data_IF_408015940110
#
_entry.id   IF_408015940110
#
_cell.length_a   1.000
_cell.length_b   1.000
_cell.length_c   1.000
_cell.angle_alpha   90.00
_cell.angle_beta   90.00
_cell.angle_gamma   90.00
#
_symmetry.space_group_name_H-M   'P 1'
#
loop_
_entity.id
_entity.type
_entity.pdbx_description
1 polymer ?
#
# COMPACT_ATOMS: atom_id res chain seq x y z
N UNK A 1 10.82 -36.09 -10.71
CA UNK A 1 9.51 -34.98 -10.41
C UNK A 1 9.61 -33.83 -9.38
N UNK A 2 10.28 -34.38 -8.35
CA UNK A 2 10.28 -33.58 -7.01
C UNK A 2 11.24 -32.24 -7.57
N UNK A 3 12.92 -32.53 -8.16
CA UNK A 3 13.95 -31.84 -8.14
C UNK A 3 13.02 -30.58 -9.95
N UNK A 4 12.36 -31.06 -10.43
CA UNK A 4 11.70 -30.21 -11.77
C UNK A 4 10.51 -29.45 -11.21
N UNK A 5 9.75 -29.66 -9.88
CA UNK A 5 9.35 -28.78 -9.22
C UNK A 5 9.88 -27.77 -8.51
N UNK A 6 10.88 -28.54 -8.01
CA UNK A 6 11.49 -27.56 -6.84
C UNK A 6 12.05 -25.94 -7.85
N UNK A 7 13.21 -26.69 -9.32
CA UNK A 7 13.64 -25.92 -10.58
C UNK A 7 12.20 -24.88 -10.74
N UNK A 8 11.12 -25.23 -11.12
CA UNK A 8 10.35 -24.60 -11.22
C UNK A 8 9.65 -23.26 -10.43
N UNK A 9 9.72 -23.44 -9.53
CA UNK A 9 9.48 -22.84 -8.30
C UNK A 9 10.23 -21.66 -7.91
N UNK A 10 11.84 -22.17 -8.67
CA UNK A 10 12.71 -20.57 -8.52
C UNK A 10 12.71 -20.27 -9.33
N UNK A 11 12.33 -20.89 -10.41
CA UNK A 11 12.40 -19.82 -11.85
C UNK A 11 10.90 -19.22 -11.46
N UNK A 12 10.00 -19.77 -11.21
CA UNK A 12 8.94 -18.51 -10.85
C UNK A 12 9.10 -17.54 -9.54
N UNK A 13 10.09 -17.72 -8.51
CA UNK A 13 10.48 -16.84 -7.92
C UNK A 13 11.23 -15.56 -8.21
N UNK A 14 11.92 -16.04 -9.03
CA UNK A 14 13.36 -15.42 -9.69
C UNK A 14 12.77 -14.43 -10.63
N UNK A 15 11.45 -15.29 -11.42
CA UNK A 15 10.85 -14.46 -12.56
C UNK A 15 11.52 -14.35 -14.00
N UNK A 16 12.53 -15.71 -14.06
CA UNK A 16 13.51 -16.21 -14.92
C UNK A 16 12.55 -17.42 -15.76
N UNK A 17 11.96 -16.55 -16.75
CA UNK A 17 11.16 -17.39 -17.72
C UNK A 17 11.53 -18.09 -18.88
N UNK A 18 12.83 -17.76 -19.41
CA UNK A 18 13.38 -18.77 -19.93
C UNK A 18 13.77 -19.77 -19.70
N UNK A 19 14.63 -19.83 -18.28
CA UNK A 19 14.86 -21.01 -17.89
C UNK A 19 13.24 -21.90 -17.72
N UNK A 20 12.11 -21.42 -16.90
CA UNK A 20 11.35 -21.73 -17.18
C UNK A 20 10.51 -22.69 -18.56
N UNK A 21 10.97 -21.85 -19.35
CA UNK A 21 10.35 -22.38 -20.79
C UNK A 21 11.38 -23.76 -21.09
N UNK A 22 12.55 -24.13 -20.73
CA UNK A 22 13.26 -25.08 -20.69
C UNK A 22 12.91 -25.89 -20.16
N UNK A 23 12.67 -26.29 -18.87
CA UNK A 23 12.43 -26.94 -17.95
C UNK A 23 10.51 -27.57 -18.13
N UNK A 24 9.91 -26.83 -19.07
CA UNK A 24 8.74 -27.33 -19.23
C UNK A 24 9.31 -28.06 -20.38
N UNK A 25 9.97 -27.55 -21.70
CA UNK A 25 10.28 -28.46 -22.32
C UNK A 25 10.99 -29.82 -22.00
N UNK A 26 11.50 -29.96 -21.16
CA UNK A 26 11.92 -31.40 -19.96
C UNK A 26 11.03 -31.65 -19.87
N UNK A 27 10.30 -30.80 -19.10
CA UNK A 27 8.62 -31.57 -18.59
C UNK A 27 7.77 -33.05 -19.48
N UNK A 28 7.79 -32.17 -20.55
CA UNK A 28 6.89 -32.66 -21.89
C UNK A 28 7.81 -33.21 -22.63
N UNK A 29 9.08 -33.65 -22.48
CA UNK A 29 9.73 -34.49 -23.59
C UNK A 29 9.59 -35.87 -22.45
N UNK A 30 9.43 -35.66 -21.39
CA UNK A 30 8.92 -36.78 -19.84
C UNK A 30 7.87 -37.35 -20.11
N UNK A 31 7.19 -36.79 -20.52
CA UNK A 31 5.47 -36.93 -20.45
C UNK A 31 4.77 -36.32 -19.00
N UNK A 32 5.67 -35.87 -18.03
CA UNK A 32 5.40 -35.22 -16.73
C UNK A 32 4.33 -34.36 -16.72
N UNK A 33 4.41 -33.24 -18.02
CA UNK A 33 3.56 -31.89 -18.29
C UNK A 33 2.34 -32.13 -18.05
N UNK A 34 1.59 -33.60 -18.84
CA UNK A 34 0.40 -33.79 -19.38
C UNK A 34 -0.12 -35.02 -18.32
N UNK A 35 0.98 -35.90 -17.74
CA UNK A 35 0.53 -37.04 -16.70
C UNK A 35 0.83 -36.87 -15.16
N UNK A 36 1.28 -35.94 -15.10
CA UNK A 36 1.47 -35.32 -13.44
C UNK A 36 0.80 -33.84 -12.76
N UNK A 37 -0.75 -33.97 -12.74
CA UNK A 37 -1.44 -32.74 -11.99
C UNK A 37 -0.30 -31.46 -11.09
N UNK A 38 0.79 -31.94 -10.50
CA UNK A 38 1.72 -31.43 -9.85
C UNK A 38 2.44 -30.43 -10.22
N UNK A 39 3.38 -31.46 -11.39
CA UNK A 39 4.03 -30.57 -12.14
C UNK A 39 3.59 -29.75 -13.13
N UNK A 40 2.45 -29.90 -13.24
CA UNK A 40 1.15 -29.09 -14.30
C UNK A 40 0.56 -27.80 -13.39
N UNK A 41 0.39 -28.27 -12.38
CA UNK A 41 0.34 -27.10 -11.23
C UNK A 41 1.44 -26.21 -11.48
N UNK A 42 2.55 -26.88 -10.59
CA UNK A 42 3.77 -25.67 -10.58
C UNK A 42 3.86 -25.07 -11.96
N UNK A 43 3.91 -25.19 -13.33
CA UNK A 43 4.12 -24.73 -14.25
C UNK A 43 3.30 -23.65 -14.67
N UNK A 44 1.90 -23.85 -14.18
CA UNK A 44 1.42 -22.79 -14.16
C UNK A 44 1.53 -21.48 -13.13
N UNK A 45 1.55 -22.14 -12.12
CA UNK A 45 1.96 -21.10 -11.15
C UNK A 45 3.44 -20.06 -11.80
N UNK A 46 4.57 -21.05 -12.18
CA UNK A 46 5.74 -20.38 -12.19
C UNK A 46 5.67 -19.21 -13.42
N UNK A 47 4.65 -19.77 -14.51
CA UNK A 47 4.07 -18.84 -15.72
C UNK A 47 3.77 -17.76 -15.19
N UNK A 48 2.32 -17.93 -13.94
CA UNK A 48 1.96 -16.80 -13.76
C UNK A 48 2.41 -16.00 -12.96
N UNK A 49 3.95 -15.95 -12.32
CA UNK A 49 5.05 -15.56 -11.41
C UNK A 49 5.48 -14.66 -12.71
N UNK A 50 5.90 -15.37 -14.02
CA UNK A 50 6.84 -14.94 -14.86
C UNK A 50 5.61 -14.01 -15.55
N UNK A 51 4.54 -13.35 -15.34
CA UNK A 51 4.23 -12.57 -15.82
C UNK A 51 3.43 -12.80 -17.42
N UNK A 52 3.52 -14.19 -17.53
CA UNK A 52 3.30 -15.26 -19.06
C UNK A 52 2.21 -16.15 -18.88
N UNK A 53 1.18 -15.32 -18.61
CA UNK A 53 -0.92 -15.92 -18.42
C UNK A 53 -1.24 -16.87 -19.77
N UNK A 54 -0.46 -16.51 -21.03
CA UNK A 54 -0.97 -17.02 -22.38
C UNK A 54 -0.30 -18.50 -22.27
N UNK A 55 0.93 -19.14 -22.18
CA UNK A 55 1.81 -20.22 -21.04
C UNK A 55 0.86 -21.15 -20.36
N UNK A 56 0.61 -19.92 -18.93
CA UNK A 56 -0.31 -20.93 -18.36
C UNK A 56 -1.62 -21.26 -18.84
N UNK A 57 -2.41 -20.31 -18.97
CA UNK A 57 -3.70 -20.99 -19.85
C UNK A 57 -3.83 -22.08 -21.19
N UNK A 58 -2.46 -22.39 -21.89
CA UNK A 58 -1.92 -23.09 -22.53
C UNK A 58 -1.64 -24.77 -21.91
N UNK A 59 -0.95 -24.29 -20.53
CA UNK A 59 -0.98 -25.87 -19.81
C UNK A 59 -2.13 -26.28 -19.18
N UNK A 60 -2.76 -25.23 -18.35
CA UNK A 60 -4.69 -25.46 -18.40
C UNK A 60 -4.90 -26.20 -19.12
N UNK A 61 -5.19 -25.98 -20.33
CA UNK A 61 -6.33 -26.62 -21.18
C UNK A 61 -5.48 -27.93 -22.06
N UNK A 62 -4.28 -27.87 -21.57
CA UNK A 62 -3.53 -29.14 -22.55
C UNK A 62 -3.90 -30.29 -21.26
N UNK A 63 -4.13 -30.37 -20.19
CA UNK A 63 -4.24 -30.68 -18.98
C UNK A 63 -5.79 -31.05 -18.22
N UNK A 64 -6.78 -30.00 -18.03
CA UNK A 64 -7.93 -30.34 -17.99
C UNK A 64 -8.86 -30.95 -19.20
N UNK A 65 -7.97 -30.73 -20.22
CA UNK A 65 -8.60 -31.83 -21.32
C UNK A 65 -8.66 -33.38 -21.19
N UNK A 66 -7.54 -33.75 -20.50
CA UNK A 66 -6.99 -35.06 -20.51
C UNK A 66 -6.94 -35.58 -19.63
N UNK A 67 -7.60 -34.89 -17.84
CA UNK A 67 -7.78 -35.68 -17.05
C UNK A 67 -9.14 -35.15 -16.64
N UNK A 68 -10.26 -36.25 -16.50
CA UNK A 68 -11.53 -36.11 -16.11
C UNK A 68 -12.07 -35.98 -14.87
N UNK A 69 -10.91 -36.38 -13.93
CA UNK A 69 -10.61 -35.50 -12.48
C UNK A 69 -9.70 -34.46 -12.45
N UNK A 70 -10.34 -33.79 -12.40
CA UNK A 70 -10.28 -32.38 -12.72
C UNK A 70 -9.92 -31.75 -11.23
N UNK A 71 -8.15 -31.85 -10.92
CA UNK A 71 -8.42 -31.44 -9.62
C UNK A 71 -8.52 -30.17 -9.12
N UNK A 72 -9.01 -29.70 -8.25
CA UNK A 72 -9.45 -28.44 -7.68
C UNK A 72 -7.94 -27.74 -7.52
N UNK A 73 -6.80 -28.02 -7.01
CA UNK A 73 -5.44 -27.37 -7.11
C UNK A 73 -5.65 -26.91 -8.45
N UNK A 74 -5.33 -27.73 -9.33
CA UNK A 74 -4.69 -27.20 -10.64
C UNK A 74 -5.67 -25.77 -10.92
N UNK A 75 -7.03 -25.96 -10.50
CA UNK A 75 -8.28 -24.43 -10.86
C UNK A 75 -7.55 -23.60 -9.95
N UNK A 76 -7.32 -23.88 -8.81
CA UNK A 76 -6.82 -22.86 -8.19
C UNK A 76 -5.51 -22.15 -8.38
N UNK A 77 -4.51 -23.13 -8.65
CA UNK A 77 -3.02 -22.30 -9.83
C UNK A 77 -3.63 -21.35 -10.58
N UNK A 78 -4.54 -22.05 -11.38
CA UNK A 78 -4.73 -20.89 -12.50
C UNK A 78 -5.53 -19.44 -12.40
N UNK A 79 -6.28 -19.69 -11.06
CA UNK A 79 -6.79 -18.58 -10.64
C UNK A 79 -6.26 -17.80 -9.90
N UNK A 80 -4.94 -18.22 -9.17
CA UNK A 80 -4.14 -17.43 -8.66
C UNK A 80 -2.88 -16.79 -9.60
N UNK A 81 -3.00 -17.47 -10.76
CA UNK A 81 -1.88 -17.03 -12.35
C UNK A 81 -2.50 -15.70 -12.82
N UNK A 82 -3.82 -15.99 -12.91
CA UNK A 82 -5.27 -14.65 -13.58
C UNK A 82 -5.12 -13.64 -12.68
N UNK A 83 -5.35 -13.63 -10.81
CA UNK A 83 -5.14 -12.62 -9.93
C UNK A 83 -3.37 -11.79 -9.71
N UNK A 84 -2.33 -12.73 -9.84
CA UNK A 84 -1.06 -11.86 -9.71
C UNK A 84 -0.52 -11.19 -11.53
N UNK A 85 -1.62 -11.57 -12.44
CA UNK A 85 -1.55 -10.89 -13.21
C UNK A 85 -2.57 -9.56 -13.47
N UNK A 86 -3.11 -9.13 -12.05
CA UNK A 86 -4.44 -8.17 -12.58
C UNK A 86 -5.18 -8.43 -13.33
N UNK A 87 -5.38 -9.97 -13.38
CA UNK A 87 -6.92 -9.96 -14.65
C UNK A 87 -7.80 -10.71 -13.31
N UNK A 88 -8.38 -9.74 -12.68
CA UNK A 88 -9.42 -10.18 -11.58
C UNK A 88 -10.55 -10.88 -12.46
N UNK A 89 -11.07 -10.25 -13.64
CA UNK A 89 -12.31 -10.60 -14.29
C UNK A 89 -12.18 -12.08 -14.99
N UNK A 90 -11.03 -12.17 -15.28
CA UNK A 90 -11.04 -13.05 -16.02
C UNK A 90 -10.78 -15.21 -14.68
N UNK A 91 -10.60 -14.50 -13.78
CA UNK A 91 -10.32 -14.99 -12.26
C UNK A 91 -11.72 -15.35 -12.08
N UNK A 92 -13.10 -14.57 -12.12
CA UNK A 92 -14.20 -15.00 -11.56
C UNK A 92 -15.30 -15.00 -12.64
N UNK A 93 -14.84 -15.04 -14.04
CA UNK A 93 -15.28 -16.26 -14.96
C UNK A 93 -14.92 -17.77 -14.83
N UNK A 94 -13.46 -17.88 -14.77
CA UNK A 94 -13.11 -19.12 -14.35
C UNK A 94 -13.25 -20.11 -13.50
N UNK A 95 -14.01 -19.29 -12.21
CA UNK A 95 -14.41 -19.63 -10.74
C UNK A 95 -16.05 -19.98 -11.07
N UNK A 96 -16.41 -19.32 -11.80
CA UNK A 96 -18.01 -18.99 -12.67
C UNK A 96 -18.46 -20.96 -13.07
N UNK A 97 -17.44 -20.59 -14.54
CA UNK A 97 -17.10 -21.86 -15.02
C UNK A 97 -16.79 -23.49 -13.83
N UNK A 98 -15.87 -22.95 -13.45
CA UNK A 98 -15.60 -24.16 -12.37
C UNK A 98 -16.73 -24.90 -11.63
N UNK A 99 -17.57 -23.80 -11.17
CA UNK A 99 -18.86 -24.28 -10.42
C UNK A 99 -19.93 -24.63 -10.96
N UNK A 100 -20.14 -24.32 -12.25
CA UNK A 100 -21.62 -24.38 -13.55
C UNK A 100 -21.49 -25.35 -14.23
N UNK A 101 -20.42 -25.10 -14.93
CA UNK A 101 -20.34 -26.18 -16.20
C UNK A 101 -19.10 -27.61 -16.02
N UNK A 102 -18.07 -27.66 -15.09
CA UNK A 102 -17.40 -28.87 -14.62
C UNK A 102 -18.11 -29.26 -13.83
N UNK A 103 -18.57 -28.55 -12.62
CA UNK A 103 -19.07 -29.28 -11.61
C UNK A 103 -18.07 -29.81 -10.36
N UNK A 104 -17.13 -28.90 -10.00
CA UNK A 104 -16.11 -29.16 -9.42
C UNK A 104 -16.47 -28.29 -8.17
N UNK A 105 -16.15 -28.67 -7.19
CA UNK A 105 -16.91 -28.09 -6.24
C UNK A 105 -15.25 -26.96 -5.29
N UNK A 106 -15.80 -25.95 -5.31
CA UNK A 106 -15.06 -24.72 -5.19
C UNK A 106 -14.29 -25.03 -3.24
N UNK A 107 -13.03 -24.85 -3.44
CA UNK A 107 -12.73 -25.18 -1.92
C UNK A 107 -12.50 -23.95 -1.37
N UNK A 108 -12.15 -23.70 0.35
CA UNK A 108 -12.24 -22.48 0.90
C UNK A 108 -10.81 -21.89 -0.02
N UNK A 109 -9.47 -22.06 -1.00
CA UNK A 109 -8.92 -21.52 -1.26
C UNK A 109 -9.36 -20.60 -2.84
N UNK A 110 -10.51 -21.44 -3.38
CA UNK A 110 -11.10 -20.88 -4.25
C UNK A 110 -11.99 -19.97 -4.37
N UNK A 111 -12.54 -19.74 -2.97
CA UNK A 111 -13.46 -18.90 -2.92
C UNK A 111 -12.76 -17.63 -2.07
N UNK A 112 -11.49 -18.31 -1.65
CA UNK A 112 -10.95 -16.46 -1.05
C UNK A 112 -10.37 -16.01 -2.27
N UNK A 113 -9.07 -16.79 -3.24
CA UNK A 113 -8.95 -16.16 -4.74
C UNK A 113 -9.89 -15.32 -5.54
N UNK A 114 -11.63 -16.01 -5.55
CA UNK A 114 -12.30 -15.47 -5.97
C UNK A 114 -12.97 -13.86 -5.27
N UNK A 115 -12.90 -13.66 -3.93
CA UNK A 115 -13.11 -12.49 -3.15
C UNK A 115 -11.98 -11.90 -3.70
N UNK A 116 -10.34 -11.97 -3.79
CA UNK A 116 -9.50 -11.60 -3.83
C UNK A 116 -9.94 -10.30 -5.22
N UNK A 117 -9.78 -11.73 -6.05
CA UNK A 117 -10.52 -10.83 -7.45
C UNK A 117 -11.52 -9.89 -7.41
N UNK A 118 -12.46 -9.78 -6.80
CA UNK A 118 -13.40 -9.27 -6.72
C UNK A 118 -12.89 -7.69 -6.36
N UNK A 119 -12.05 -7.80 -5.34
CA UNK A 119 -11.45 -6.62 -4.68
C UNK A 119 -10.37 -6.37 -5.24
N UNK A 120 -10.00 -6.74 -6.07
CA UNK A 120 -8.72 -6.27 -6.83
C UNK A 120 -9.33 -5.21 -7.98
N UNK A 121 -10.68 -5.55 -9.06
CA UNK A 121 -11.12 -4.99 -9.50
C UNK A 121 -12.18 -3.47 -9.07
N UNK A 122 -12.26 -3.50 -8.02
CA UNK A 122 -12.44 -1.89 -7.65
C UNK A 122 -11.32 -1.07 -7.33
N UNK A 123 -10.94 -0.91 -8.85
CA UNK A 123 -9.92 0.47 -9.09
C UNK A 123 -10.33 1.62 -8.87
N UNK A 124 -11.82 2.18 -9.34
CA UNK A 124 -12.37 3.43 -9.64
C UNK A 124 -13.62 3.78 -8.80
N UNK A 125 -13.73 4.68 -8.52
CA UNK A 125 -15.27 5.51 -7.43
C UNK A 125 -16.60 5.31 -8.79
N UNK A 126 -16.22 3.60 -9.81
CA UNK A 126 -17.79 3.89 -10.85
C UNK A 126 -18.43 3.39 -9.88
N UNK A 127 -20.06 3.57 -9.17
CA UNK A 127 -20.91 3.23 -8.29
C UNK A 127 -21.26 2.02 -8.94
N UNK A 128 -21.70 2.14 -10.56
CA UNK A 128 -22.35 0.84 -10.94
C UNK A 128 -21.20 -0.50 -10.74
N UNK A 129 -19.92 -0.43 -11.03
CA UNK A 129 -19.24 -1.67 -11.19
C UNK A 129 -18.92 -1.95 -9.33
N UNK A 130 -19.12 -1.33 -8.55
CA UNK A 130 -19.11 -1.35 -7.00
C UNK A 130 -20.29 -2.01 -6.87
N UNK A 131 -21.55 -1.89 -7.49
CA UNK A 131 -22.44 -2.52 -7.05
C UNK A 131 -23.45 -3.89 -7.22
N UNK A 132 -22.49 -4.02 -8.34
CA UNK A 132 -22.35 -4.89 -9.38
C UNK A 132 -21.44 -6.21 -8.65
N UNK A 133 -19.91 -6.03 -8.38
CA UNK A 133 -19.25 -6.81 -7.63
C UNK A 133 -19.94 -6.79 -6.26
N UNK A 134 -20.76 -6.32 -5.47
CA UNK A 134 -20.93 -6.39 -4.23
C UNK A 134 -22.34 -7.62 -4.08
N UNK A 135 -23.24 -7.75 -5.72
CA UNK A 135 -23.88 -8.71 -5.95
C UNK A 135 -23.05 -10.39 -5.81
N UNK A 136 -21.80 -10.12 -6.63
CA UNK A 136 -20.59 -11.37 -6.72
C UNK A 136 -20.18 -11.66 -5.02
N UNK A 137 -20.00 -10.86 -4.21
CA UNK A 137 -19.13 -10.62 -3.25
C UNK A 137 -20.21 -11.23 -1.86
N UNK A 138 -22.09 -10.92 -2.19
CA UNK A 138 -22.68 -11.32 -1.61
C UNK A 138 -23.28 -12.97 -2.15
N UNK A 139 -23.01 -13.36 -3.56
CA UNK A 139 -22.97 -14.86 -3.80
C UNK A 139 -22.13 -15.49 -3.13
N UNK A 140 -20.74 -15.13 -3.13
CA UNK A 140 -19.34 -15.98 -2.48
C UNK A 140 -19.59 -16.10 -0.93
N UNK A 141 -20.50 -15.19 -0.92
CA UNK A 141 -20.91 -15.13 0.55
C UNK A 141 -22.00 -16.12 1.63
N UNK A 142 -22.83 -16.05 0.64
CA UNK A 142 -23.79 -17.29 0.85
C UNK A 142 -23.04 -18.68 0.28
N UNK A 143 -22.52 -18.42 -0.64
CA UNK A 143 -21.87 -19.85 -1.14
C UNK A 143 -20.77 -20.44 -0.12
N UNK A 144 -19.80 -19.54 0.71
CA UNK A 144 -18.99 -19.76 2.09
C UNK A 144 -20.02 -19.98 3.49
N UNK A 145 -21.14 -19.62 3.41
CA UNK A 145 -22.20 -20.28 4.76
C UNK A 145 -22.52 -21.65 4.27
N UNK A 146 -23.21 -21.85 2.92
CA UNK A 146 -23.38 -23.31 2.66
C UNK A 146 -22.22 -24.36 3.02
N UNK A 147 -20.79 -24.08 2.28
CA UNK A 147 -19.93 -24.30 2.60
C UNK A 147 -19.40 -24.85 3.85
N UNK A 148 -20.04 -24.05 5.31
CA UNK A 148 -19.44 -23.85 6.27
C UNK A 148 -18.10 -22.93 6.57
N UNK A 149 -17.02 -22.84 5.33
CA UNK A 149 -15.91 -22.09 5.40
C UNK A 149 -15.97 -20.41 6.11
N UNK A 150 -17.07 -19.79 6.12
CA UNK A 150 -17.17 -18.54 6.74
C UNK A 150 -15.86 -18.67 7.93
N UNK A 151 -16.46 -19.45 8.72
CA UNK A 151 -15.32 -19.68 9.87
C UNK A 151 -14.12 -19.38 9.77
N UNK A 152 -13.04 -20.03 8.20
CA UNK A 152 -11.98 -20.03 7.86
C UNK A 152 -11.32 -18.50 8.03
N UNK A 153 -10.20 -18.28 8.91
CA UNK A 153 -9.55 -16.64 9.17
C UNK A 153 -9.29 -16.16 7.38
N UNK A 154 -9.02 -16.66 6.25
CA UNK A 154 -8.71 -16.28 5.55
C UNK A 154 -9.89 -16.34 4.33
N UNK A 155 -11.01 -16.94 4.67
CA UNK A 155 -11.81 -16.28 3.71
C UNK A 155 -12.88 -15.29 4.85
N UNK A 156 -12.60 -15.37 5.59
CA UNK A 156 -13.26 -14.33 6.73
C UNK A 156 -12.81 -12.96 6.07
N UNK A 157 -11.23 -12.94 6.35
CA UNK A 157 -10.07 -11.78 5.61
C UNK A 157 -10.88 -11.06 4.69
N UNK A 158 -11.01 -12.31 3.53
CA UNK A 158 -11.06 -11.85 2.24
C UNK A 158 -12.41 -11.13 2.20
N UNK A 159 -13.35 -11.85 3.03
CA UNK A 159 -14.35 -11.04 2.76
C UNK A 159 -15.16 -9.54 3.41
N UNK A 160 -14.41 -9.74 4.70
CA UNK A 160 -13.84 -8.38 5.14
C UNK A 160 -13.50 -7.20 4.25
N UNK A 161 -12.51 -7.50 3.68
CA UNK A 161 -11.57 -6.34 2.37
C UNK A 161 -12.53 -6.39 1.41
N UNK A 162 -13.10 -7.42 0.85
CA UNK A 162 -14.08 -7.28 -0.53
C UNK A 162 -15.48 -6.21 0.14
N UNK A 163 -16.27 -6.66 0.77
CA UNK A 163 -17.36 -5.76 1.50
C UNK A 163 -16.99 -4.64 2.06
N UNK A 164 -15.70 -4.23 2.50
CA UNK A 164 -15.00 -2.59 2.61
C UNK A 164 -15.14 -2.15 1.33
N UNK A 165 -13.94 -3.25 0.67
CA UNK A 165 -13.98 -2.04 -0.63
C UNK A 165 -14.94 -1.55 -1.81
N UNK A 166 -16.13 -2.37 -1.51
CA UNK A 166 -17.35 -2.04 -1.97
C UNK A 166 -18.18 -0.95 -1.25
N UNK A 167 -17.53 -0.78 0.04
CA UNK A 167 -18.09 0.39 0.55
C UNK A 167 -19.57 -0.32 2.17
N UNK A 168 -19.33 -1.34 2.07
CA UNK A 168 -20.44 -2.13 2.95
C UNK A 168 -20.01 -2.48 4.13
N UNK A 169 -19.52 -1.58 5.03
CA UNK A 169 -18.82 -1.83 6.22
C UNK A 169 -19.91 -2.51 6.95
N UNK A 170 -21.48 -2.16 6.95
CA UNK A 170 -22.14 -3.05 8.13
C UNK A 170 -22.31 -4.34 8.08
N UNK A 171 -22.10 -4.68 6.55
CA UNK A 171 -21.38 -6.13 6.14
C UNK A 171 -20.31 -6.92 6.96
N UNK A 172 -19.74 -6.09 6.58
CA UNK A 172 -18.08 -6.57 6.93
C UNK A 172 -18.05 -6.37 8.77
N UNK A 173 -18.46 -5.55 9.32
CA UNK A 173 -18.66 -5.51 10.80
C UNK A 173 -19.89 -7.07 11.07
N UNK A 174 -20.57 -7.74 10.31
CA UNK A 174 -21.08 -8.27 11.07
C UNK A 174 -20.56 -9.24 10.61
N UNK A 175 -19.43 -9.96 9.80
CA UNK A 175 -18.37 -11.10 9.32
C UNK A 175 -17.48 -10.64 10.35
N UNK A 176 -17.19 -9.61 10.57
CA UNK A 176 -16.07 -9.00 11.86
C UNK A 176 -16.69 -10.09 12.85
N UNK A 177 -17.78 -9.47 13.88
CA UNK A 177 -18.77 -9.66 15.23
C UNK A 177 -18.99 -11.00 15.56
N UNK A 178 -18.82 -12.00 14.36
CA UNK A 178 -19.63 -13.63 13.97
C UNK A 178 -18.90 -14.70 14.73
N UNK A 179 -17.68 -14.17 15.19
CA UNK A 179 -17.16 -15.28 15.75
C UNK A 179 -15.64 -14.36 16.76
N UNK A 180 -15.32 -15.40 17.69
CA UNK A 180 -14.55 -14.73 18.94
C UNK A 180 -13.13 -14.88 18.10
N UNK A 181 -12.63 -13.31 17.72
CA UNK A 181 -11.26 -13.20 17.13
C UNK A 181 -9.98 -13.23 18.09
N UNK A 182 -9.66 -14.23 18.37
CA UNK A 182 -7.54 -14.27 19.12
C UNK A 182 -6.44 -13.81 17.83
N UNK A 183 -7.04 -13.84 16.59
CA UNK A 183 -5.88 -13.93 15.30
C UNK A 183 -6.06 -12.04 15.26
N UNK A 184 -4.93 -11.61 14.97
CA UNK A 184 -4.84 -10.36 14.57
C UNK A 184 -5.23 -10.34 12.90
N UNK A 185 -4.90 -10.36 12.12
CA UNK A 185 -5.25 -10.37 10.90
C UNK A 185 -6.92 -10.11 10.87
N UNK A 186 -7.88 -10.91 11.44
CA UNK A 186 -9.21 -9.71 10.77
C UNK A 186 -9.42 -8.48 11.44
N UNK A 187 -8.51 -8.57 12.59
CA UNK A 187 -8.63 -6.90 13.54
C UNK A 187 -7.67 -6.15 12.89
N UNK A 188 -6.96 -6.42 12.26
CA UNK A 188 -6.30 -5.53 11.07
C UNK A 188 -6.94 -4.85 9.89
N UNK A 189 -7.36 -6.34 9.39
CA UNK A 189 -8.14 -6.05 8.12
C UNK A 189 -9.83 -4.94 8.32
N UNK A 190 -10.13 -5.55 9.36
CA UNK A 190 -11.53 -4.31 10.24
C UNK A 190 -10.63 -3.05 10.16
N UNK A 191 -9.63 -2.89 10.59
CA UNK A 191 -9.04 -1.22 11.11
C UNK A 191 -8.58 -0.75 9.55
N UNK A 192 -7.99 -1.07 9.28
CA UNK A 192 -8.19 -1.08 7.72
C UNK A 192 -9.21 -0.80 7.37
N UNK A 193 -10.38 -1.27 7.14
CA UNK A 193 -11.89 -1.07 6.42
C UNK A 193 -12.00 0.06 6.72
N UNK A 194 -12.03 0.39 7.94
CA UNK A 194 -12.63 1.80 8.71
C UNK A 194 -11.69 3.06 8.12
N UNK A 195 -10.48 2.62 8.09
CA UNK A 195 -9.73 3.99 7.44
C UNK A 195 -9.90 4.04 6.11
N UNK A 196 -9.64 3.07 5.25
CA UNK A 196 -10.42 3.28 3.72
C UNK A 196 -11.36 3.89 3.57
N UNK A 197 -12.56 4.11 4.50
CA UNK A 197 -14.27 4.11 4.54
C UNK A 197 -14.23 5.44 5.50
N UNK A 198 -12.94 6.51 6.06
CA UNK A 198 -12.61 7.37 6.34
C UNK A 198 -13.96 7.11 7.50
N UNK A 199 -13.84 6.38 8.51
CA UNK A 199 -14.05 5.88 9.84
C UNK A 199 -13.41 5.95 10.87
N UNK A 200 -12.40 7.36 11.12
CA UNK A 200 -11.00 7.08 11.66
C UNK A 200 -11.77 6.79 13.27
N UNK A 201 -12.63 7.18 14.11
CA UNK A 201 -13.12 6.74 15.30
C UNK A 201 -13.38 5.80 15.61
N UNK A 202 -14.17 4.86 14.41
CA UNK A 202 -14.72 3.42 14.71
C UNK A 202 -13.07 2.69 14.83
N UNK A 203 -12.02 2.93 13.86
CA UNK A 203 -10.71 2.16 13.89
C UNK A 203 -9.81 2.70 15.13
N UNK A 204 -9.93 3.72 15.93
CA UNK A 204 -9.46 4.05 17.03
C UNK A 204 -9.88 3.57 17.90
N UNK A 205 -11.05 3.30 18.11
CA UNK A 205 -11.73 2.30 19.20
C UNK A 205 -11.33 1.13 18.88
N UNK A 206 -11.51 0.73 17.80
CA UNK A 206 -11.03 -1.07 17.37
C UNK A 206 -9.78 -0.95 17.71
N UNK A 207 -9.01 -0.42 17.58
CA UNK A 207 -7.59 -0.78 18.34
C UNK A 207 -7.44 -0.77 19.93
N UNK A 208 -8.33 0.33 20.56
CA UNK A 208 -8.34 0.09 22.10
C UNK A 208 -8.98 -1.15 22.08
N UNK A 209 -10.08 -1.34 21.82
CA UNK A 209 -10.30 -2.68 22.15
C UNK A 209 -9.67 -4.14 21.69
N UNK A 210 -9.13 -4.14 20.55
CA UNK A 210 -7.76 -5.19 20.25
C UNK A 210 -6.91 -5.19 21.52
N UNK A 211 -6.90 -3.83 22.08
CA UNK A 211 -5.26 -4.10 22.91
C UNK A 211 -6.04 -4.27 24.62
N UNK A 212 -7.24 -3.97 24.91
CA UNK A 212 -7.84 -4.70 25.83
C UNK A 212 -8.01 -6.24 25.93
N UNK A 213 -8.22 -6.62 24.42
CA UNK A 213 -8.48 -7.84 24.49
C UNK A 213 -7.46 -9.07 24.44
N UNK A 214 -6.04 -8.19 24.69
CA UNK A 214 -5.13 -8.87 25.20
C UNK A 214 -4.16 -9.48 23.47
N UNK A 215 -4.99 -8.79 22.43
CA UNK A 215 -4.36 -8.92 20.92
C UNK A 215 -3.42 -8.34 20.57
N UNK A 216 -2.13 -9.21 19.91
CA UNK A 216 -0.88 -8.27 19.80
C UNK A 216 -1.30 -7.28 18.48
N UNK A 217 -0.91 -6.13 18.46
CA UNK A 217 -1.41 -5.66 16.98
C UNK A 217 0.41 -5.79 16.41
N UNK A 218 0.67 -5.81 14.98
CA UNK A 218 1.26 -6.20 14.32
C UNK A 218 1.85 -4.77 13.40
N UNK A 219 2.50 -4.81 12.64
CA UNK A 219 3.13 -3.55 12.25
C UNK A 219 2.13 -3.00 11.14
N UNK A 220 1.24 -3.84 10.41
CA UNK A 220 0.40 -3.22 10.04
C UNK A 220 -1.16 -2.38 10.56
N UNK A 221 -1.27 -3.35 11.72
CA UNK A 221 -2.20 -3.46 12.99
C UNK A 221 -1.80 -1.36 13.36
N UNK A 222 -0.66 -0.97 13.78
CA UNK A 222 -0.12 0.10 13.78
C UNK A 222 0.07 1.44 12.98
N UNK A 223 0.14 0.91 11.59
CA UNK A 223 0.07 1.53 10.86
C UNK A 223 -1.20 2.22 10.53
N UNK A 224 -2.31 1.15 10.44
CA UNK A 224 -3.43 1.81 10.42
C UNK A 224 -4.37 2.45 11.52
N UNK A 225 -4.02 2.05 12.60
CA UNK A 225 -4.08 2.83 13.93
C UNK A 225 -3.69 4.56 13.68
N UNK A 226 -2.31 4.58 13.55
CA UNK A 226 -1.50 6.05 13.15
C UNK A 226 -2.44 6.75 12.01
N UNK A 227 -2.50 6.21 10.93
CA UNK A 227 -3.21 6.72 9.82
C UNK A 227 -4.92 7.73 10.54
N UNK A 228 -5.58 6.30 11.17
CA UNK A 228 -6.48 6.85 11.53
C UNK A 228 -5.98 8.14 12.34
N UNK A 229 -5.44 8.07 13.22
CA UNK A 229 -4.85 9.21 13.81
C UNK A 229 -4.54 10.58 12.97
N UNK A 230 -3.73 10.40 11.85
CA UNK A 230 -3.35 11.18 11.01
C UNK A 230 -4.45 12.31 10.20
N UNK A 231 -5.23 10.95 9.91
CA UNK A 231 -6.78 11.23 9.15
C UNK A 231 -7.67 12.59 9.98
N UNK A 232 -7.82 11.97 11.64
CA UNK A 232 -8.75 12.38 11.95
C UNK A 232 -8.18 13.82 12.44
N UNK A 233 -6.59 13.97 12.37
CA UNK A 233 -6.14 15.41 12.61
C UNK A 233 -6.17 16.22 11.63
N UNK A 234 -6.48 15.78 10.32
CA UNK A 234 -6.81 16.49 9.19
C UNK A 234 -8.20 17.06 9.11
N UNK A 235 -9.41 16.50 9.47
CA UNK A 235 -10.21 17.02 9.47
C UNK A 235 -10.99 17.59 10.38
N UNK A 236 -10.21 17.70 11.73
CA UNK A 236 -10.19 17.88 13.19
C UNK A 236 -10.37 19.73 13.08
N UNK A 237 -11.36 20.71 13.53
CA UNK A 237 -11.35 21.69 13.68
C UNK A 237 -11.29 21.99 15.00
N UNK A 238 -11.49 21.64 16.42
CA UNK A 238 -11.13 21.79 17.52
C UNK A 238 -10.13 21.99 18.23
N UNK A 239 -9.30 22.45 18.34
CA UNK A 239 -7.92 22.37 19.49
C UNK A 239 -7.94 21.14 20.51
N UNK A 240 -9.08 21.56 21.05
CA UNK A 240 -9.01 20.22 22.13
C UNK A 240 -9.84 18.20 21.84
N UNK A 241 -9.72 18.14 20.62
CA UNK A 241 -9.65 17.14 19.71
C UNK A 241 -8.55 16.76 19.70
N UNK A 242 -7.83 18.12 18.88
CA UNK A 242 -6.13 18.06 18.23
C UNK A 242 -4.97 17.65 19.65
N UNK A 243 -5.90 17.70 20.64
CA UNK A 243 -4.63 17.38 21.78
C UNK A 243 -4.99 16.27 21.81
N UNK A 244 -6.47 15.52 22.24
CA UNK A 244 -6.89 14.14 22.25
C UNK A 244 -6.29 13.24 21.32
N UNK A 245 -6.02 13.83 19.97
CA UNK A 245 -5.46 12.88 18.80
C UNK A 245 -4.36 12.44 19.15
N UNK A 246 -3.38 13.72 19.30
CA UNK A 246 -1.72 13.80 19.69
C UNK A 246 -1.77 12.76 20.93
N UNK A 247 -2.60 12.95 22.02
CA UNK A 247 -2.03 11.90 23.32
C UNK A 247 -2.08 10.68 23.04
N UNK A 248 -3.31 10.42 21.88
CA UNK A 248 -3.86 8.87 21.47
C UNK A 248 -2.33 8.18 20.80
N UNK A 249 -2.02 9.01 19.93
CA UNK A 249 -0.43 9.06 18.65
C UNK A 249 0.34 9.02 19.74
N UNK A 250 0.62 9.59 20.68
CA UNK A 250 2.09 9.49 21.75
C UNK A 250 1.35 8.18 22.37
N UNK A 251 0.71 7.74 22.95
CA UNK A 251 0.06 6.54 23.29
C UNK A 251 0.58 5.15 22.39
N UNK A 252 0.36 5.18 21.03
CA UNK A 252 0.73 4.26 20.42
C UNK A 252 2.36 4.29 20.14
N UNK A 253 2.82 5.34 19.88
CA UNK A 253 4.30 5.24 19.91
C UNK A 253 4.92 4.99 21.13
N UNK A 254 4.71 5.57 22.10
CA UNK A 254 4.70 4.87 23.46
C UNK A 254 4.67 3.20 23.73
N UNK A 255 4.17 2.20 23.24
CA UNK A 255 3.15 0.71 23.14
C UNK A 255 4.42 0.41 22.01
N UNK A 256 4.76 1.19 20.64
CA UNK A 256 6.21 0.67 19.67
C UNK A 256 6.89 0.16 20.20
N UNK A 257 7.28 1.37 20.96
CA UNK A 257 8.92 1.48 21.60
C UNK A 257 9.15 0.70 22.83
N UNK A 258 7.83 -0.04 23.77
CA UNK A 258 8.04 -1.06 24.63
C UNK A 258 8.33 -2.33 23.51
N UNK A 259 7.83 -2.18 22.42
CA UNK A 259 7.54 -3.80 21.78
C UNK A 259 9.10 -4.11 20.45
N UNK A 260 9.79 -2.66 21.12
CA UNK A 260 11.00 -2.75 19.95
C UNK A 260 10.60 -2.43 18.37
N UNK A 261 9.92 -1.96 18.42
CA UNK A 261 9.48 -1.96 16.63
C UNK A 261 10.10 -0.81 16.33
N UNK A 262 10.33 0.20 17.13
CA UNK A 262 10.75 1.82 16.98
C UNK A 262 11.88 1.59 15.31
N UNK A 263 12.37 0.36 15.22
CA UNK A 263 13.10 0.16 14.25
C UNK A 263 13.03 0.21 12.85
N UNK A 264 11.50 0.07 13.07
CA UNK A 264 10.74 -0.21 11.31
C UNK A 264 10.49 1.27 10.97
N UNK A 265 11.20 1.15 9.51
CA UNK A 265 10.93 2.76 8.98
C UNK A 265 9.76 3.06 8.55
N UNK A 266 8.85 1.91 8.31
CA UNK A 266 7.36 2.05 7.88
C UNK A 266 6.12 2.70 8.95
N UNK A 267 6.75 1.64 9.78
CA UNK A 267 5.91 2.44 11.22
C UNK A 267 6.60 4.02 12.11
N UNK A 268 7.71 4.23 11.64
CA UNK A 268 8.13 5.46 11.99
C UNK A 268 8.01 6.80 11.12
N UNK A 269 7.99 6.73 9.69
CA UNK A 269 7.26 7.06 8.99
C UNK A 269 5.33 7.63 8.71
N UNK A 270 5.18 6.13 9.06
CA UNK A 270 3.59 6.70 9.77
C UNK A 270 3.70 7.55 10.59
N UNK A 271 4.36 7.68 12.04
CA UNK A 271 4.62 8.56 13.29
C UNK A 271 5.14 9.72 12.99
N UNK A 272 5.83 9.69 11.98
CA UNK A 272 6.05 11.33 11.74
C UNK A 272 4.93 12.12 10.78
N UNK A 273 4.32 11.66 9.99
CA UNK A 273 2.97 11.66 9.21
C UNK A 273 2.12 12.07 10.27
N UNK A 274 1.31 11.33 11.40
CA UNK A 274 0.75 11.60 12.34
C UNK A 274 1.25 13.21 13.29
N UNK A 275 2.64 12.96 13.53
CA UNK A 275 3.27 14.32 13.88
C UNK A 275 3.39 15.59 13.35
N UNK A 276 3.63 15.61 12.10
CA UNK A 276 3.45 16.34 11.37
C UNK A 276 1.91 16.74 11.10
N UNK A 277 1.14 16.28 10.93
CA UNK A 277 -0.99 16.82 11.09
C UNK A 277 -0.81 17.32 12.67
N UNK A 278 -0.36 17.15 13.57
CA UNK A 278 -0.43 17.59 14.75
C UNK A 278 0.52 18.67 14.84
N UNK A 279 1.64 18.80 13.90
CA UNK A 279 1.96 20.16 14.23
C UNK A 279 3.47 20.08 15.56
N UNK A 280 3.40 18.75 15.61
CA UNK A 280 3.88 18.23 16.84
C UNK A 280 5.29 17.89 16.48
N UNK A 281 6.81 19.12 16.40
CA UNK A 281 7.69 19.04 15.75
C UNK A 281 8.75 18.62 16.29
N UNK A 282 8.83 18.48 17.54
CA UNK A 282 9.85 18.22 18.51
C UNK A 282 9.80 16.47 18.77
N UNK A 283 8.62 15.83 18.97
CA UNK A 283 8.33 14.76 18.63
C UNK A 283 8.90 13.73 17.50
N UNK A 284 8.75 14.60 16.06
CA UNK A 284 8.40 14.00 14.79
C UNK A 284 10.33 14.39 14.27
N UNK A 285 10.53 15.42 14.77
CA UNK A 285 12.46 15.50 15.10
C UNK A 285 12.99 14.46 16.07
N UNK A 286 12.26 13.80 17.27
CA UNK A 286 12.59 12.72 18.11
C UNK A 286 12.67 11.56 17.14
N UNK A 287 11.29 11.45 16.64
CA UNK A 287 11.26 10.08 15.68
C UNK A 287 12.43 9.88 14.35
N UNK A 288 12.36 11.07 13.84
CA UNK A 288 13.37 11.17 12.49
C UNK A 288 14.92 11.04 13.19
N UNK A 289 15.55 11.32 13.88
CA UNK A 289 16.47 10.97 14.86
C UNK A 289 16.84 9.60 15.12
N UNK A 290 16.01 8.80 15.55
CA UNK A 290 15.81 7.70 15.76
C UNK A 290 15.95 6.59 14.76
N UNK A 291 16.06 7.20 13.59
CA UNK A 291 15.75 6.43 12.38
C UNK A 291 17.12 6.08 11.94
N UNK A 292 17.69 5.03 12.06
CA UNK A 292 19.04 4.46 11.48
C UNK A 292 19.38 4.55 10.28
N UNK A 293 17.98 4.41 9.30
CA UNK A 293 18.83 4.61 7.79
C UNK A 293 17.54 5.79 7.17
N UNK A 294 17.28 6.74 7.47
CA UNK A 294 16.18 7.56 6.77
C UNK A 294 15.66 7.58 5.09
N UNK A 295 14.71 7.41 5.10
CA UNK A 295 14.46 7.14 3.47
C UNK A 295 14.42 8.50 2.93
N UNK A 296 13.60 8.29 1.67
CA UNK A 296 13.25 9.82 0.78
C UNK A 296 12.01 9.96 1.19
N UNK A 297 11.32 9.41 1.90
CA UNK A 297 9.55 9.30 2.89
C UNK A 297 10.33 10.07 4.05
N UNK A 298 11.31 9.83 5.30
CA UNK A 298 11.13 10.39 6.06
C UNK A 298 11.43 11.71 6.04
N UNK A 299 12.94 11.89 5.24
CA UNK A 299 13.45 13.07 5.08
C UNK A 299 12.91 14.16 4.27
N UNK A 300 11.72 13.87 3.40
CA UNK A 300 10.58 14.58 3.03
C UNK A 300 9.51 14.86 3.59
N UNK A 301 9.14 14.15 4.71
CA UNK A 301 8.17 14.43 5.83
C UNK A 301 8.74 15.47 6.27
N UNK A 302 9.68 15.41 6.91
CA UNK A 302 10.56 16.67 7.63
C UNK A 302 10.67 17.47 7.27
N UNK A 303 11.00 17.76 5.72
CA UNK A 303 11.37 19.02 5.09
C UNK A 303 9.59 19.80 4.70
N UNK A 304 8.84 19.14 4.73
CA UNK A 304 7.52 19.55 4.47
C UNK A 304 7.00 20.09 5.73
N UNK A 305 7.24 19.43 6.83
CA UNK A 305 6.82 19.82 8.40
C UNK A 305 7.36 21.27 8.46
N UNK A 306 8.65 21.44 8.44
CA UNK A 306 9.45 22.89 8.79
C UNK A 306 8.59 23.86 7.89
N UNK A 307 8.58 23.21 6.80
CA UNK A 307 7.88 24.14 5.72
C UNK A 307 6.72 24.97 6.10
N UNK A 308 5.59 23.77 6.39
CA UNK A 308 4.23 24.33 7.31
C UNK A 308 4.29 24.80 8.44
N UNK A 309 5.53 24.79 9.37
CA UNK A 309 5.45 25.31 10.41
C UNK A 309 6.45 26.93 10.12
N UNK A 310 6.72 27.14 8.62
CA UNK A 310 7.00 28.62 8.36
C UNK A 310 8.35 28.69 8.66
N UNK A 311 9.36 27.25 8.91
CA UNK A 311 10.95 27.52 9.14
C UNK A 311 11.71 27.19 7.84
N UNK A 312 11.62 27.93 7.03
CA UNK A 312 12.02 27.76 5.49
C UNK A 312 13.54 27.58 5.84
N UNK A 313 14.36 28.00 6.62
CA UNK A 313 16.08 27.84 7.15
C UNK A 313 16.13 26.34 7.08
N UNK A 314 15.56 25.71 8.14
CA UNK A 314 15.71 24.26 8.49
C UNK A 314 15.54 23.96 7.94
N UNK A 315 13.89 23.85 6.85
CA UNK A 315 13.77 22.99 5.88
C UNK A 315 15.19 23.13 4.72
N UNK A 316 15.45 24.12 4.75
CA UNK A 316 16.70 23.88 3.05
C UNK A 316 18.03 23.44 4.15
N UNK A 317 18.57 23.78 4.97
CA UNK A 317 19.57 22.49 6.04
C UNK A 317 19.15 21.40 5.79
N UNK A 318 18.19 21.00 6.20
CA UNK A 318 17.56 19.09 6.28
C UNK A 318 18.00 18.59 4.74
N UNK A 319 17.67 19.97 3.57
CA UNK A 319 17.25 18.82 2.56
C UNK A 319 18.84 19.43 2.23
N UNK A 320 20.04 19.54 2.39
CA UNK A 320 21.35 19.87 2.27
C UNK A 320 21.77 18.42 2.73
N UNK A 321 21.32 17.94 4.03
CA UNK A 321 21.87 16.78 4.66
C UNK A 321 21.40 16.18 4.38
N UNK A 322 20.20 15.78 3.65
CA UNK A 322 19.79 14.91 3.07
C UNK A 322 20.40 14.31 1.64
N UNK A 323 21.14 14.97 0.95
CA UNK A 323 21.82 15.33 -0.21
C UNK A 323 23.26 14.86 0.35
N UNK A 324 24.31 15.24 1.39
CA UNK A 324 25.31 14.81 2.36
C UNK A 324 25.24 13.20 2.17
N UNK A 325 24.24 12.81 2.54
CA UNK A 325 23.82 11.74 3.45
C UNK A 325 23.39 10.62 1.91
N UNK A 326 23.76 10.87 0.81
CA UNK A 326 23.63 10.57 -0.55
C UNK A 326 21.94 10.20 -0.69
N UNK A 327 21.21 10.88 0.33
CA UNK A 327 19.50 10.09 -0.25
C UNK A 327 19.28 11.27 -1.16
N UNK A 328 18.67 10.38 -2.78
CA UNK A 328 17.91 11.16 -3.93
C UNK A 328 16.73 11.69 -3.48
N UNK A 329 16.31 13.14 -3.73
CA UNK A 329 15.22 13.70 -3.58
C UNK A 329 14.33 13.35 -4.70
N UNK A 330 13.08 13.39 -4.27
CA UNK A 330 11.88 13.19 -5.42
C UNK A 330 10.98 14.70 -5.64
N UNK A 331 9.98 14.18 -6.59
CA UNK A 331 9.21 15.72 -6.92
C UNK A 331 8.66 16.37 -5.37
N UNK A 332 8.04 15.45 -4.76
CA UNK A 332 7.50 15.94 -3.28
C UNK A 332 8.79 16.68 -2.69
N UNK A 333 10.01 15.95 -2.27
CA UNK A 333 11.43 16.58 -1.70
C UNK A 333 11.30 18.20 -2.51
N UNK A 334 11.61 18.16 -3.95
CA UNK A 334 12.03 19.19 -4.84
C UNK A 334 10.69 20.49 -4.14
N UNK A 335 9.44 20.35 -4.22
CA UNK A 335 8.49 20.91 -4.16
C UNK A 335 8.56 21.98 -2.84
N UNK A 336 8.31 21.13 -1.52
CA UNK A 336 8.94 21.53 -0.53
C UNK A 336 9.78 22.28 -0.39
N UNK A 337 11.26 22.12 -0.58
CA UNK A 337 12.46 22.80 -0.82
C UNK A 337 12.10 24.03 -1.65
N UNK A 338 11.36 24.37 -2.45
CA UNK A 338 10.83 25.16 -2.98
C UNK A 338 10.23 25.78 -2.84
N UNK A 339 8.76 25.38 -2.04
CA UNK A 339 8.18 26.07 -0.50
C UNK A 339 9.13 27.14 0.24
N UNK A 340 9.69 26.43 0.83
CA UNK A 340 10.88 26.76 1.82
C UNK A 340 11.72 28.02 1.25
N UNK A 341 12.02 28.11 -0.01
CA UNK A 341 12.77 29.19 -0.15
C UNK A 341 11.55 30.64 -0.96
N UNK A 342 10.21 30.05 -0.83
CA UNK A 342 9.08 31.21 -1.10
C UNK A 342 9.21 31.66 0.17
N UNK A 343 9.04 30.86 1.36
CA UNK A 343 8.50 31.32 2.81
C UNK A 343 9.71 32.33 3.20
N UNK A 344 10.81 32.25 2.65
CA UNK A 344 12.13 32.92 3.00
C UNK A 344 12.13 34.46 2.75
N UNK A 345 11.81 34.34 0.90
CA UNK A 345 11.61 35.59 0.57
C UNK A 345 10.70 36.26 0.86
N UNK A 346 9.07 35.96 1.44
CA UNK A 346 8.46 36.64 1.98
C UNK A 346 8.61 37.31 3.30
N UNK A 347 9.32 36.49 3.62
CA UNK A 347 9.98 36.73 5.86
C UNK A 347 11.07 38.20 5.09
N UNK A 348 12.00 38.23 4.11
CA UNK A 348 12.73 38.73 3.66
C UNK A 348 11.95 40.68 3.12
N UNK A 349 11.07 39.99 2.71
CA UNK A 349 9.83 41.23 2.15
C UNK A 349 9.77 42.43 3.24
N UNK A 350 9.33 41.74 4.45
CA UNK A 350 8.68 42.65 5.69
C UNK A 350 10.11 43.21 6.93
N UNK A 351 10.73 42.36 6.74
CA UNK A 351 12.08 42.90 8.08
C UNK A 351 12.73 44.10 6.76
N UNK A 352 12.06 45.06 6.87
CA UNK A 352 13.15 46.58 6.47
C UNK A 352 14.26 46.86 5.89
N UNK A 353 14.18 47.61 4.55
CA UNK A 353 14.53 48.82 4.55
C UNK A 353 16.49 48.67 4.94
N UNK A 354 17.35 48.09 5.06
CA UNK A 354 18.39 47.93 5.33
C UNK A 354 19.47 47.25 4.29
N UNK A 355 20.58 47.42 3.57
CA UNK A 355 21.45 47.46 2.42
C UNK A 355 21.28 46.06 2.18
N UNK A 356 21.53 45.29 3.18
CA UNK A 356 22.11 43.58 3.54
C UNK A 356 20.99 42.78 3.14
N UNK A 357 19.69 43.19 2.89
CA UNK A 357 18.40 42.55 2.41
C UNK A 357 18.71 41.86 0.89
N UNK A 358 19.40 42.62 0.30
CA UNK A 358 19.48 42.75 -1.59
C UNK A 358 20.50 41.49 -1.55
N UNK A 359 21.47 41.22 -0.78
CA UNK A 359 22.28 39.92 -1.00
C UNK A 359 21.72 38.83 -0.84
N UNK A 360 20.94 38.38 0.14
CA UNK A 360 20.21 36.99 0.58
C UNK A 360 19.27 36.95 -0.38
N UNK A 361 18.54 38.04 -0.77
CA UNK A 361 17.72 37.53 -2.27
C UNK A 361 18.47 36.96 -3.44
N UNK A 362 19.06 37.12 -3.87
CA UNK A 362 19.89 36.78 -4.71
C UNK A 362 20.34 35.62 -4.35
N UNK A 363 21.35 34.93 -2.93
CA UNK A 363 21.19 33.66 -2.83
C UNK A 363 20.57 32.84 -3.19
N UNK A 364 19.17 33.25 -2.29
CA UNK A 364 18.15 32.35 -2.35
C UNK A 364 17.47 31.65 -3.62
N UNK A 365 17.73 33.11 -4.98
CA UNK A 365 17.66 32.58 -6.09
C UNK A 365 18.47 31.66 -6.99
N UNK A 366 19.57 31.75 -6.82
CA UNK A 366 20.70 30.57 -7.10
C UNK A 366 20.63 29.35 -6.45
N UNK A 367 19.98 29.30 -5.16
CA UNK A 367 19.56 28.15 -4.80
C UNK A 367 18.30 27.47 -5.36
N UNK A 368 16.98 28.37 -5.71
CA UNK A 368 15.72 27.92 -6.61
C UNK A 368 16.09 27.54 -8.09
N UNK A 369 17.56 28.31 -8.99
CA UNK A 369 18.16 27.83 -9.86
C UNK A 369 18.75 26.38 -9.91
N UNK A 370 19.50 26.45 -9.14
CA UNK A 370 20.42 24.69 -8.72
C UNK A 370 19.06 23.73 -8.37
N UNK A 371 17.92 24.07 -7.87
CA UNK A 371 17.03 23.01 -7.75
C UNK A 371 16.13 22.80 -8.60
N UNK A 372 15.91 23.59 -9.54
CA UNK A 372 15.35 23.57 -11.25
C UNK A 372 16.73 23.12 -12.03
N UNK A 373 17.55 22.98 -11.91
CA UNK A 373 18.96 22.24 -12.74
C UNK A 373 18.68 20.71 -11.76
N UNK A 374 18.67 20.58 -10.70
CA UNK A 374 18.69 18.74 -10.56
C UNK A 374 17.44 18.27 -10.86
N UNK A 375 16.28 19.15 -10.71
CA UNK A 375 14.89 18.76 -11.20
C UNK A 375 14.93 18.22 -12.73
N UNK A 376 15.71 19.09 -13.49
CA UNK A 376 15.86 18.79 -14.95
C UNK A 376 16.62 17.41 -14.96
N UNK A 377 17.68 17.67 -14.12
CA UNK A 377 18.94 16.35 -14.40
C UNK A 377 18.28 14.82 -14.04
N UNK A 378 16.97 15.12 -13.20
CA UNK A 378 16.29 13.88 -12.87
C UNK A 378 15.26 13.29 -13.48
N UNK A 379 14.95 14.52 -14.89
CA UNK A 379 13.63 14.60 -15.22
C UNK A 379 12.21 14.77 -14.61
N UNK A 380 12.22 15.22 -13.86
CA UNK A 380 10.81 15.65 -12.77
C UNK A 380 10.90 17.10 -13.03
N UNK A 381 11.65 17.58 -14.12
CA UNK A 381 10.68 18.86 -13.74
C UNK A 381 9.59 19.38 -14.91
N UNK A 382 9.38 18.35 -15.65
CA UNK A 382 7.88 18.40 -15.93
C UNK A 382 6.52 17.77 -15.33
N UNK A 383 6.96 17.11 -14.45
CA UNK A 383 5.47 17.20 -13.34
C UNK A 383 5.41 18.45 -13.23
N UNK A 384 3.95 18.15 -12.65
CA UNK A 384 2.86 19.04 -12.61
C UNK A 384 2.89 19.72 -11.46
N UNK A 385 3.24 19.67 -10.27
CA UNK A 385 3.47 20.13 -9.09
C UNK A 385 4.65 20.82 -9.47
N UNK A 386 5.86 20.37 -9.83
CA UNK A 386 7.40 20.84 -9.48
C UNK A 386 7.17 22.39 -10.62
N UNK A 387 6.80 22.11 -12.09
CA UNK A 387 6.50 23.03 -12.93
C UNK A 387 5.20 24.44 -12.10
N UNK A 388 4.38 23.82 -11.41
CA UNK A 388 3.59 24.96 -11.10
C UNK A 388 3.86 25.71 -9.85
N UNK A 389 4.89 24.91 -9.20
CA UNK A 389 5.76 25.30 -8.17
C UNK A 389 6.81 26.30 -8.30
N UNK A 390 7.89 25.88 -9.00
CA UNK A 390 8.77 26.78 -9.60
C UNK A 390 8.40 28.18 -10.38
N UNK A 391 7.37 28.13 -11.48
CA UNK A 391 6.44 29.28 -12.09
C UNK A 391 5.95 30.44 -10.91
N UNK A 392 5.55 29.40 -9.32
CA UNK A 392 4.73 30.50 -8.42
C UNK A 392 6.53 30.85 -7.64
N UNK A 393 7.28 29.83 -7.91
CA UNK A 393 8.88 31.03 -7.23
C UNK A 393 9.46 31.70 -8.12
N UNK A 394 9.39 31.43 -9.25
CA UNK A 394 9.91 32.31 -10.44
C UNK A 394 8.99 33.97 -10.04
N UNK A 395 7.90 33.74 -10.20
CA UNK A 395 6.86 35.23 -9.83
C UNK A 395 7.13 35.58 -8.96
N UNK A 396 7.36 35.22 -8.05
CA UNK A 396 7.79 35.85 -6.49
C UNK A 396 9.00 36.93 -6.73
N UNK A 397 10.09 36.26 -7.16
CA UNK A 397 11.22 37.13 -7.68
C UNK A 397 11.56 38.03 -8.28
N UNK A 398 10.10 37.93 -9.28
CA UNK A 398 10.11 39.27 -10.22
C UNK A 398 10.89 38.58 -11.53
N UNK A 399 11.56 37.29 -11.84
CA UNK A 399 11.89 37.06 -12.90
C UNK A 399 10.76 35.79 -13.78
N UNK A 400 10.04 36.50 -14.23
CA UNK A 400 8.90 35.95 -15.64
C UNK A 400 9.60 36.16 -16.43
N UNK A 401 11.03 35.07 -17.07
CA UNK A 401 11.18 35.24 -18.40
C UNK A 401 10.37 33.93 -19.10
#
# INVERSE_FOLDING_TARGET
EYTLVALLKACGNLKEIDLGRRFHGDARRTGLSSSDSFVATTLISMYGKCGSIKEAEHVFLEVSSSIWDADVVLWNAMLSAYLEQNKGEKALILYAYMQGWVGIKPNQESLQIALQACSSLIVDNRKIQRDFLLEIVRGLHIDAQNDGVVSHAMVRTALLCAYSKCGELQEAEKVFYAVVLLDVVPWTAMLSAYVDNEEEEKALLLYAEMQKRGIMPNDHTIVCALQACSNALEECYSQSQKVILLEIGKAIHADMRKRGLACNIFISNALMSMYKKAMAIADAENVFCSIFHQDVVSWTTMISLYVEYGNGKKALLLYRHMHIKGVSPNHYTIVATLQACGILANNEKFNDVNEFTHVSGFMLLDVVYALHADAQKKGIDSDRFVCTTLINIYGRFGNLL
#
